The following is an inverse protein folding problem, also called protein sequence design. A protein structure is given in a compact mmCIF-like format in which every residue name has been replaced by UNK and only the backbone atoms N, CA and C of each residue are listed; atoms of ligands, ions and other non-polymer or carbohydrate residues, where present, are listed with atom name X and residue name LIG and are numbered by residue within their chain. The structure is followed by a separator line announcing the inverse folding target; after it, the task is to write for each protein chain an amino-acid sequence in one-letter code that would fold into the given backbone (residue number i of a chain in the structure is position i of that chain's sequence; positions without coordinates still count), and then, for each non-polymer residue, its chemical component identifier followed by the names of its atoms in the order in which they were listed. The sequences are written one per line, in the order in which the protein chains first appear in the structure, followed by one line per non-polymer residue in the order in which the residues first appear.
data_IF_653051327494
#
_entry.id   IF_653051327494
#
_cell.length_a   1.000
_cell.length_b   1.000
_cell.length_c   1.000
_cell.angle_alpha   90.00
_cell.angle_beta   90.00
_cell.angle_gamma   90.00
#
_symmetry.space_group_name_H-M   'P 1'
#
loop_
_entity.id
_entity.type
_entity.pdbx_description
1 polymer ?
#
# COMPACT_ATOMS: atom_id res chain seq x y z
N UNK A 1 -19.02 -73.71 -31.12
CA UNK A 1 -19.91 -71.93 -31.84
C UNK A 1 -20.70 -71.23 -31.26
N UNK A 2 -20.57 -69.91 -30.98
CA UNK A 2 -20.78 -68.91 -29.82
C UNK A 2 -20.12 -68.98 -28.52
N UNK A 3 -19.57 -67.97 -28.41
CA UNK A 3 -19.08 -67.16 -27.01
C UNK A 3 -18.08 -66.34 -27.40
N UNK A 4 -18.18 -64.99 -27.06
CA UNK A 4 -19.18 -64.10 -26.90
C UNK A 4 -18.55 -62.36 -26.86
N UNK A 5 -19.11 -61.21 -27.11
CA UNK A 5 -18.72 -60.14 -26.74
C UNK A 5 -17.86 -59.18 -26.89
N UNK A 6 -17.30 -58.56 -28.13
CA UNK A 6 -16.55 -57.55 -28.25
C UNK A 6 -17.12 -56.08 -27.68
N UNK A 7 -17.46 -55.27 -26.74
CA UNK A 7 -18.44 -54.33 -26.49
C UNK A 7 -17.89 -53.54 -25.29
N UNK A 8 -16.71 -53.06 -25.09
CA UNK A 8 -16.23 -52.55 -23.77
C UNK A 8 -15.59 -50.75 -24.50
N UNK A 9 -14.99 -50.74 -25.62
CA UNK A 9 -13.59 -50.02 -25.74
C UNK A 9 -13.98 -48.69 -26.37
N UNK A 10 -15.69 -48.56 -27.22
CA UNK A 10 -16.60 -47.85 -27.94
C UNK A 10 -17.20 -46.44 -26.87
N UNK A 11 -17.03 -46.93 -25.88
CA UNK A 11 -18.26 -46.26 -25.17
C UNK A 11 -17.39 -44.61 -23.92
N UNK A 12 -15.87 -44.79 -24.23
CA UNK A 12 -15.18 -44.03 -23.18
C UNK A 12 -14.60 -43.00 -23.64
N UNK A 13 -14.64 -43.04 -25.16
CA UNK A 13 -14.25 -41.59 -25.90
C UNK A 13 -15.60 -40.71 -26.26
N UNK A 14 -16.45 -41.03 -26.56
CA UNK A 14 -17.55 -40.22 -26.54
C UNK A 14 -18.17 -39.03 -25.57
N UNK A 15 -17.79 -39.90 -23.98
CA UNK A 15 -17.65 -39.44 -23.39
C UNK A 15 -16.66 -37.68 -22.87
N UNK A 16 -15.56 -37.87 -22.99
CA UNK A 16 -14.92 -37.31 -22.88
C UNK A 16 -14.52 -35.74 -24.09
N UNK A 17 -15.43 -36.02 -25.24
CA UNK A 17 -15.69 -35.17 -26.02
C UNK A 17 -16.90 -34.11 -25.86
N UNK A 18 -17.76 -34.83 -25.17
CA UNK A 18 -19.12 -34.27 -24.57
C UNK A 18 -18.36 -33.20 -23.29
N UNK A 19 -17.48 -33.40 -22.33
CA UNK A 19 -17.18 -32.51 -21.48
C UNK A 19 -15.93 -31.39 -22.12
N UNK A 20 -15.37 -31.61 -22.60
CA UNK A 20 -14.56 -31.02 -23.66
C UNK A 20 -15.41 -29.52 -23.92
N UNK A 21 -16.21 -29.71 -25.08
CA UNK A 21 -17.33 -29.05 -25.16
C UNK A 21 -18.44 -28.18 -24.27
N UNK A 22 -18.42 -28.50 -22.98
CA UNK A 22 -19.20 -28.03 -22.16
C UNK A 22 -18.00 -27.04 -21.05
N UNK A 23 -16.97 -27.15 -21.66
CA UNK A 23 -16.14 -26.30 -20.91
C UNK A 23 -15.59 -24.94 -21.76
N UNK A 24 -16.21 -25.19 -23.19
CA UNK A 24 -15.59 -24.46 -24.04
C UNK A 24 -17.29 -22.82 -24.01
N UNK A 25 -18.49 -23.69 -23.50
CA UNK A 25 -19.73 -23.18 -23.45
C UNK A 25 -19.53 -22.43 -22.26
N UNK A 26 -19.12 -22.46 -21.17
CA UNK A 26 -19.11 -22.32 -19.46
C UNK A 26 -17.88 -21.24 -19.66
N UNK A 27 -17.01 -21.16 -20.08
CA UNK A 27 -15.88 -20.11 -20.76
C UNK A 27 -16.41 -18.51 -21.58
N UNK A 28 -18.21 -19.19 -21.82
CA UNK A 28 -18.66 -17.68 -21.79
C UNK A 28 -19.06 -16.87 -20.51
N UNK A 29 -17.86 -16.62 -19.68
CA UNK A 29 -18.16 -15.89 -18.74
C UNK A 29 -18.44 -14.19 -19.50
N UNK A 30 -19.46 -13.71 -18.98
CA UNK A 30 -19.22 -12.12 -20.11
C UNK A 30 -18.61 -11.17 -19.88
N UNK A 31 -17.93 -10.93 -20.72
CA UNK A 31 -17.62 -9.62 -20.92
C UNK A 31 -17.82 -8.38 -21.14
N UNK A 32 -18.54 -8.79 -20.22
CA UNK A 32 -19.20 -7.04 -19.31
C UNK A 32 -18.40 -6.15 -19.21
N UNK A 33 -17.80 -5.70 -19.74
CA UNK A 33 -17.22 -4.08 -19.69
C UNK A 33 -16.17 -4.28 -18.58
N UNK A 34 -14.50 -4.02 -19.13
CA UNK A 34 -13.87 -3.13 -17.93
C UNK A 34 -14.76 -1.93 -18.31
N UNK A 35 -15.29 -1.71 -17.00
CA UNK A 35 -16.04 -0.55 -16.52
C UNK A 35 -14.96 0.07 -16.01
N UNK A 36 -14.62 1.47 -16.13
CA UNK A 36 -13.82 2.47 -15.71
C UNK A 36 -13.93 2.07 -14.10
N UNK A 37 -12.39 2.06 -13.70
CA UNK A 37 -12.48 2.79 -11.92
C UNK A 37 -13.30 3.44 -11.32
N UNK A 38 -13.79 2.63 -10.36
CA UNK A 38 -15.24 3.91 -9.67
C UNK A 38 -14.53 4.85 -9.19
N UNK A 39 -15.02 5.58 -8.78
CA UNK A 39 -14.14 6.85 -8.08
C UNK A 39 -13.69 6.59 -6.92
N UNK A 40 -14.80 5.61 -6.18
CA UNK A 40 -14.12 4.88 -4.82
C UNK A 40 -12.75 4.47 -5.01
N UNK A 41 -12.42 4.00 -6.13
CA UNK A 41 -11.49 2.96 -6.54
C UNK A 41 -10.52 3.83 -6.69
N UNK A 42 -10.47 5.19 -7.54
CA UNK A 42 -9.62 6.08 -8.13
C UNK A 42 -8.92 6.70 -6.69
N UNK A 43 -10.01 6.90 -5.86
CA UNK A 43 -9.79 7.79 -4.55
C UNK A 43 -8.62 6.95 -3.87
N UNK A 44 -9.49 5.76 -3.87
CA UNK A 44 -8.39 4.90 -2.79
C UNK A 44 -6.87 4.29 -3.36
N UNK A 45 -7.01 4.28 -4.62
CA UNK A 45 -5.77 4.61 -5.31
C UNK A 45 -4.65 5.72 -5.18
N UNK A 46 -5.36 6.94 -5.21
CA UNK A 46 -4.67 8.08 -4.91
C UNK A 46 -4.14 8.43 -3.63
N UNK A 47 -4.98 8.08 -2.48
CA UNK A 47 -4.74 8.35 -0.93
C UNK A 47 -3.73 6.96 -0.77
N UNK A 48 -3.59 5.79 -0.82
CA UNK A 48 -2.50 4.97 -1.26
C UNK A 48 -1.55 5.08 -1.66
N UNK A 49 -1.23 5.58 -2.91
CA UNK A 49 0.17 6.53 -3.13
C UNK A 49 0.71 7.60 -2.48
N UNK A 50 -0.15 8.24 -1.59
CA UNK A 50 0.12 9.51 -0.90
C UNK A 50 0.55 8.73 0.75
N UNK A 51 0.11 7.76 0.91
CA UNK A 51 0.48 6.86 2.24
C UNK A 51 2.13 6.63 2.20
N UNK A 52 1.77 6.24 0.41
CA UNK A 52 3.63 5.48 0.36
C UNK A 52 3.92 6.56 0.26
N UNK A 53 4.08 7.62 0.12
CA UNK A 53 4.66 8.76 -0.21
C UNK A 53 5.71 9.37 1.40
N UNK A 54 4.21 8.91 2.29
CA UNK A 54 4.29 9.84 3.67
C UNK A 54 4.91 8.61 4.40
N UNK A 55 5.02 7.15 4.75
CA UNK A 55 5.77 5.97 4.76
C UNK A 55 7.50 6.70 4.52
N UNK A 56 7.88 7.24 3.22
CA UNK A 56 9.08 7.18 2.80
C UNK A 56 9.59 8.83 3.07
N UNK A 57 8.47 9.61 3.62
CA UNK A 57 8.58 10.74 4.01
C UNK A 57 9.25 10.77 5.91
N UNK A 58 8.12 9.35 6.64
CA UNK A 58 9.06 9.11 7.65
C UNK A 58 10.31 8.58 8.16
N UNK A 59 10.58 7.77 6.96
CA UNK A 59 11.48 7.00 7.48
C UNK A 59 12.87 8.20 7.02
N UNK A 60 12.76 9.06 6.00
CA UNK A 60 13.56 9.78 5.49
C UNK A 60 13.23 11.65 5.56
N UNK A 61 12.92 12.01 6.65
CA UNK A 61 12.31 13.20 7.70
C UNK A 61 13.10 14.53 6.74
N UNK A 62 14.27 14.35 6.82
CA UNK A 62 15.27 15.20 6.46
C UNK A 62 15.37 15.94 4.85
N UNK A 63 14.53 15.00 4.26
CA UNK A 63 14.21 15.37 2.66
C UNK A 63 13.90 16.56 2.44
N UNK A 64 13.72 17.02 1.52
CA UNK A 64 12.95 18.19 1.00
C UNK A 64 11.66 17.93 0.20
N UNK A 65 11.68 16.67 0.17
CA UNK A 65 10.34 15.68 -0.67
C UNK A 65 9.78 15.48 0.80
N UNK A 66 10.22 15.45 1.93
CA UNK A 66 8.91 14.82 2.85
C UNK A 66 7.80 15.50 3.40
N UNK A 67 8.39 16.84 3.23
CA UNK A 67 7.59 18.39 3.79
C UNK A 67 6.20 18.17 2.78
N UNK A 68 6.47 17.68 1.07
CA UNK A 68 5.72 17.68 0.19
C UNK A 68 4.87 17.05 0.57
N UNK A 69 5.23 15.40 0.51
CA UNK A 69 4.76 14.26 0.90
C UNK A 69 3.57 14.29 2.38
N UNK A 70 3.84 14.72 3.25
CA UNK A 70 2.68 15.11 4.17
C UNK A 70 1.68 16.32 4.17
N UNK A 71 2.39 17.57 3.44
CA UNK A 71 1.18 18.30 3.04
C UNK A 71 0.00 17.65 1.90
N UNK A 72 0.52 16.58 0.76
CA UNK A 72 -0.50 16.50 -0.17
C UNK A 72 -1.43 15.26 0.46
N UNK A 73 -1.83 15.03 1.96
CA UNK A 73 -2.69 14.13 2.74
C UNK A 73 -3.13 15.06 4.02
N UNK A 74 -2.00 15.72 4.64
CA UNK A 74 -2.17 15.96 5.73
C UNK A 74 -3.12 17.43 5.86
N UNK A 75 -3.17 18.17 4.74
CA UNK A 75 -3.82 19.28 4.58
C UNK A 75 -5.70 19.27 4.30
N UNK A 76 -5.64 17.51 3.78
CA UNK A 76 -7.24 17.44 3.86
C UNK A 76 -8.01 16.75 5.50
N UNK A 77 -8.59 17.43 5.66
CA UNK A 77 -9.48 17.62 7.25
C UNK A 77 -9.78 16.15 7.38
N UNK A 78 -10.06 15.32 6.60
CA UNK A 78 -10.61 13.54 6.59
C UNK A 78 -9.47 13.18 7.12
N UNK A 79 -8.03 13.66 6.78
CA UNK A 79 -7.01 12.44 6.82
C UNK A 79 -5.61 13.42 7.74
N UNK A 80 -5.91 14.71 8.28
CA UNK A 80 -5.06 15.44 9.27
C UNK A 80 -4.99 14.85 10.42
N UNK A 81 -5.89 14.55 11.19
CA UNK A 81 -5.36 13.79 12.36
C UNK A 81 -4.82 12.50 12.20
N UNK A 82 -4.56 11.47 11.05
CA UNK A 82 -4.24 10.54 10.88
C UNK A 82 -2.37 10.70 10.62
N UNK A 83 -2.34 11.63 9.97
CA UNK A 83 -0.76 12.00 8.97
C UNK A 83 -0.03 12.80 10.16
N UNK A 84 -0.78 13.65 11.19
CA UNK A 84 -0.31 14.43 12.52
C UNK A 84 -0.28 13.04 13.49
N UNK A 85 -0.63 12.40 13.35
CA UNK A 85 -0.58 11.26 14.62
C UNK A 85 0.49 10.31 14.09
N UNK A 86 0.71 10.12 12.98
CA UNK A 86 1.75 9.41 12.41
C UNK A 86 3.28 10.43 12.99
N UNK A 87 3.48 11.29 12.51
CA UNK A 87 4.51 12.26 12.50
C UNK A 87 4.57 12.45 13.96
N UNK A 88 3.33 12.68 14.72
CA UNK A 88 3.89 12.89 16.26
C UNK A 88 4.29 11.52 17.12
N UNK A 89 4.19 10.04 16.50
CA UNK A 89 4.41 8.87 16.93
C UNK A 89 6.48 8.61 16.79
N UNK A 90 6.37 9.19 15.32
CA UNK A 90 7.89 9.46 14.98
C UNK A 90 8.41 10.65 15.83
N UNK A 91 8.00 10.98 15.86
CA UNK A 91 8.85 12.52 17.06
C UNK A 91 8.85 12.26 18.29
N UNK A 92 8.48 11.65 18.93
CA UNK A 92 8.49 11.04 20.74
C UNK A 92 9.65 10.31 20.73
N UNK A 93 10.05 9.22 19.46
CA UNK A 93 10.78 8.38 20.02
C UNK A 93 12.63 9.10 19.79
N UNK A 94 12.52 10.12 18.77
CA UNK A 94 13.51 11.15 17.82
C UNK A 94 13.89 11.96 19.61
N UNK A 95 13.15 12.83 20.24
CA UNK A 95 13.04 13.49 21.22
C UNK A 95 13.68 12.78 22.14
N UNK A 96 13.23 11.93 22.70
CA UNK A 96 14.25 10.97 23.92
C UNK A 96 15.33 10.27 23.52
N UNK A 97 15.94 10.63 22.58
CA UNK A 97 17.55 9.91 22.10
C UNK A 97 18.30 11.26 22.76
N UNK A 98 18.05 12.02 22.96
CA UNK A 98 18.39 12.98 23.53
C UNK A 98 18.65 12.75 25.14
N UNK A 99 18.33 12.25 25.66
CA UNK A 99 18.58 12.07 27.06
C UNK A 99 19.27 10.41 27.72
N UNK A 100 19.90 9.82 25.98
CA UNK A 100 20.74 9.15 26.12
C UNK A 100 22.27 9.57 26.42
N UNK A 101 23.01 8.83 26.99
CA UNK A 101 24.67 8.65 27.03
C UNK A 101 24.96 9.23 25.89
N UNK A 102 24.79 8.66 24.73
CA UNK A 102 25.54 8.83 23.45
C UNK A 102 25.37 9.90 22.62
N UNK A 103 23.92 10.86 23.15
CA UNK A 103 23.62 12.13 22.43
C UNK A 103 24.44 12.95 23.53
N UNK A 104 24.84 13.20 24.67
CA UNK A 104 26.00 13.74 25.47
C UNK A 104 27.40 13.54 25.26
N UNK A 105 27.50 12.85 24.35
CA UNK A 105 28.91 11.98 24.22
C UNK A 105 29.42 11.89 22.72
N UNK A 106 28.62 11.96 21.64
CA UNK A 106 29.07 12.11 20.48
C UNK A 106 28.16 13.30 19.66
N UNK A 107 29.13 14.16 19.14
CA UNK A 107 28.68 15.41 18.03
C UNK A 107 27.90 14.44 17.16
N UNK A 108 28.35 14.10 16.26
CA UNK A 108 27.92 13.53 15.10
C UNK A 108 26.25 12.96 15.05
N UNK A 109 26.01 12.20 16.69
CA UNK A 109 24.62 11.35 16.52
C UNK A 109 23.57 12.59 17.33
N UNK A 110 24.49 13.73 17.99
CA UNK A 110 23.96 15.13 18.42
C UNK A 110 23.15 15.28 17.22
N UNK A 111 23.58 15.86 16.09
CA UNK A 111 23.36 16.64 15.21
C UNK A 111 22.15 15.99 13.92
N UNK A 112 22.64 14.45 13.82
CA UNK A 112 21.39 13.89 13.40
C UNK A 112 20.44 13.64 14.35
N UNK A 113 20.32 12.98 15.70
CA UNK A 113 18.86 13.63 16.03
C UNK A 113 18.39 14.99 16.36
N UNK A 114 19.03 15.65 16.11
CA UNK A 114 18.78 17.19 16.44
C UNK A 114 18.25 17.79 14.84
N UNK A 115 18.67 17.36 13.58
CA UNK A 115 18.16 17.40 12.64
C UNK A 115 16.79 16.33 12.32
N UNK A 116 16.77 15.35 12.56
CA UNK A 116 15.35 14.60 12.56
C UNK A 116 14.59 15.08 13.54
N UNK A 117 14.70 15.48 14.32
CA UNK A 117 13.15 16.23 15.31
C UNK A 117 13.12 17.48 14.68
N UNK A 118 13.99 17.87 13.75
CA UNK A 118 13.74 19.76 13.26
C UNK A 118 13.37 19.43 12.23
N UNK A 119 13.10 18.51 11.35
CA UNK A 119 12.25 18.28 9.89
C UNK A 119 11.12 17.26 10.59
N UNK A 120 10.82 16.62 11.55
CA UNK A 120 9.69 15.50 11.76
C UNK A 120 9.02 17.54 12.76
N UNK A 121 9.28 18.07 13.04
CA UNK A 121 8.44 19.83 13.77
C UNK A 121 8.04 20.56 12.91
N UNK A 122 8.84 20.48 11.34
CA UNK A 122 9.02 21.13 10.33
C UNK A 122 8.09 20.76 9.83
N UNK A 123 7.68 19.48 9.70
CA UNK A 123 6.38 18.23 9.06
C UNK A 123 4.89 18.94 9.72
N UNK A 124 5.08 18.42 10.94
CA UNK A 124 3.91 18.71 11.82
C UNK A 124 3.37 20.43 11.46
N UNK A 125 4.14 21.33 11.72
CA UNK A 125 4.21 22.92 11.14
C UNK A 125 3.36 23.25 10.08
N UNK A 126 3.88 22.32 8.64
CA UNK A 126 3.37 22.14 7.70
C UNK A 126 1.94 22.10 7.48
N UNK A 127 1.81 21.44 8.03
CA UNK A 127 0.17 20.95 8.20
C UNK A 127 -0.46 21.71 9.34
N UNK A 128 -0.22 21.94 10.20
CA UNK A 128 -0.82 22.70 11.36
C UNK A 128 -0.89 24.04 10.93
N UNK A 129 -1.08 24.58 10.20
CA UNK A 129 -0.81 26.40 9.73
C UNK A 129 -1.49 26.59 8.63
N UNK A 130 -2.27 25.76 8.14
CA UNK A 130 -3.26 25.78 6.69
C UNK A 130 -4.51 25.15 6.94
#
# INVERSE_FOLDING_TARGET
MRYIKSTTALSLTALCTAALLAFFILSKEDTQGVGGLSEQDQYALEVGRKVISIQAALEHPEQLASVKAVKALGLDSRHYAMVRGWLLQELQPAESWKETSTYNTSQDYKDITDQRITALRSMIRAIDLE
#
